data_IF_336738949787
#
_entry.id   IF_336738949787
#
_cell.length_a   1.000
_cell.length_b   1.000
_cell.length_c   1.000
_cell.angle_alpha   90.00
_cell.angle_beta   90.00
_cell.angle_gamma   90.00
#
_symmetry.space_group_name_H-M   'P 1'
#
loop_
_entity.id
_entity.type
_entity.pdbx_description
1 polymer ?
#
# COMPACT_ATOMS: atom_id res chain seq x y z
N UNK A 1 0.36 17.75 -6.04
CA UNK A 1 0.29 17.70 -5.13
C UNK A 1 0.53 18.81 -4.15
N UNK A 2 -0.59 19.28 -3.49
CA UNK A 2 -0.87 20.76 -2.83
C UNK A 2 -0.19 21.43 -1.75
N UNK A 3 1.44 22.45 -1.95
CA UNK A 3 2.31 22.58 -1.58
C UNK A 3 1.51 23.41 -0.21
N UNK A 4 0.44 23.72 -0.03
CA UNK A 4 -0.05 24.43 1.03
C UNK A 4 -1.52 23.83 1.50
N UNK A 5 -1.29 23.69 2.69
CA UNK A 5 -3.09 23.40 3.22
C UNK A 5 -3.74 24.02 4.31
N UNK A 6 -4.96 24.47 4.47
CA UNK A 6 -5.23 25.33 4.89
C UNK A 6 -6.58 24.20 5.96
N UNK A 7 -5.94 24.06 7.35
CA UNK A 7 -7.08 23.30 8.38
C UNK A 7 -7.25 24.06 9.64
N UNK A 8 -8.69 23.74 10.17
CA UNK A 8 -9.27 24.13 11.27
C UNK A 8 -9.15 22.92 12.27
N UNK A 9 -7.81 23.22 13.33
CA UNK A 9 -7.69 23.00 14.95
C UNK A 9 -8.67 23.39 15.86
N UNK A 10 -9.93 22.73 15.72
CA UNK A 10 -11.24 23.26 16.00
C UNK A 10 -11.50 24.70 15.52
N UNK A 11 -11.42 25.15 16.31
CA UNK A 11 -11.88 27.15 16.11
C UNK A 11 -10.35 27.72 15.51
N UNK A 12 -9.20 27.10 15.38
CA UNK A 12 -8.23 28.18 15.25
C UNK A 12 -7.66 27.38 13.63
N UNK A 13 -7.35 28.75 13.10
CA UNK A 13 -6.82 27.99 11.52
C UNK A 13 -5.26 27.80 11.72
N UNK A 14 -5.02 26.81 11.22
CA UNK A 14 -3.67 25.84 10.84
C UNK A 14 -3.33 26.06 9.66
N UNK A 15 -1.70 26.69 9.09
CA UNK A 15 -1.76 26.14 7.76
C UNK A 15 -0.23 25.33 7.69
N UNK A 16 -0.41 24.10 7.18
CA UNK A 16 0.23 23.37 7.12
C UNK A 16 1.25 23.82 5.89
N UNK A 17 2.39 23.36 5.92
CA UNK A 17 3.57 23.46 4.66
C UNK A 17 4.49 22.48 4.52
N UNK A 18 4.55 22.32 3.30
CA UNK A 18 5.78 21.37 3.30
C UNK A 18 7.51 21.77 3.71
N UNK A 19 7.67 20.76 4.49
CA UNK A 19 8.77 20.60 4.91
C UNK A 19 10.11 21.58 3.98
N UNK A 20 10.00 21.84 2.53
CA UNK A 20 10.99 22.38 1.58
C UNK A 20 10.52 23.89 2.34
N UNK A 21 9.49 24.59 2.67
CA UNK A 21 9.31 26.05 3.18
C UNK A 21 9.64 25.89 5.02
N UNK A 22 10.74 25.14 5.42
CA UNK A 22 11.21 25.01 6.69
C UNK A 22 12.45 26.58 6.76
N UNK A 23 13.04 26.73 6.20
CA UNK A 23 14.17 27.65 6.12
C UNK A 23 13.45 29.01 5.78
N UNK A 24 12.66 29.12 5.10
CA UNK A 24 11.49 30.13 4.90
C UNK A 24 10.49 30.87 6.44
N UNK A 25 9.81 29.47 6.89
CA UNK A 25 9.40 29.67 7.89
C UNK A 25 10.15 30.01 9.61
N UNK A 26 11.38 29.59 10.07
CA UNK A 26 12.34 29.92 10.63
C UNK A 26 12.91 31.26 10.19
N UNK A 27 13.23 31.37 9.43
CA UNK A 27 13.82 32.69 8.96
C UNK A 27 12.65 34.28 9.14
N UNK A 28 11.64 33.28 8.93
CA UNK A 28 10.63 34.63 9.15
C UNK A 28 10.28 35.05 10.23
N UNK A 29 9.87 33.58 11.49
CA UNK A 29 10.03 33.98 12.93
C UNK A 29 11.40 34.80 13.58
N UNK A 30 12.22 34.63 12.53
CA UNK A 30 13.96 34.67 13.45
C UNK A 30 13.20 36.64 13.03
N UNK A 31 13.18 36.71 11.67
CA UNK A 31 13.08 38.45 11.38
C UNK A 31 11.92 39.12 12.32
N UNK A 32 10.71 38.37 12.10
CA UNK A 32 9.67 38.95 13.41
C UNK A 32 10.61 39.66 14.36
N UNK A 33 10.84 38.21 15.05
CA UNK A 33 11.58 38.99 16.20
C UNK A 33 12.12 40.20 16.59
N UNK A 34 13.65 40.10 15.42
CA UNK A 34 14.48 41.04 14.88
C UNK A 34 14.13 42.49 14.67
N UNK A 35 13.01 42.59 14.05
CA UNK A 35 12.18 43.81 13.94
C UNK A 35 11.61 44.14 15.06
N UNK A 36 10.91 43.28 15.91
CA UNK A 36 10.62 43.25 16.82
C UNK A 36 11.47 44.49 18.46
N UNK A 37 13.01 43.74 18.69
CA UNK A 37 13.93 43.99 18.81
C UNK A 37 14.24 45.58 18.23
N UNK A 38 14.18 45.46 17.02
CA UNK A 38 14.81 47.13 16.34
C UNK A 38 13.82 48.03 16.83
N UNK A 39 12.41 47.80 16.54
CA UNK A 39 11.35 48.71 17.11
C UNK A 39 11.10 49.13 18.43
N UNK A 40 11.38 48.54 19.42
CA UNK A 40 11.82 48.61 20.81
C UNK A 40 13.02 49.71 20.79
N UNK A 41 13.95 49.70 20.40
CA UNK A 41 14.88 51.02 20.63
C UNK A 41 14.33 52.30 19.95
N UNK A 42 13.47 52.23 18.65
CA UNK A 42 13.05 53.66 18.05
C UNK A 42 12.22 54.44 19.25
N UNK A 43 12.15 55.66 18.79
CA UNK A 43 11.23 56.87 19.66
C UNK A 43 10.43 56.85 18.73
N UNK A 44 9.26 55.57 18.72
CA UNK A 44 7.64 55.89 17.55
C UNK A 44 6.73 56.55 18.78
N UNK A 45 5.78 57.37 17.75
CA UNK A 45 4.79 58.34 18.92
C UNK A 45 3.77 56.98 18.65
N UNK A 46 3.25 57.13 19.70
CA UNK A 46 2.15 55.76 20.64
C UNK A 46 1.36 55.15 19.79
N UNK A 47 0.78 56.18 19.33
CA UNK A 47 -0.32 55.34 17.75
C UNK A 47 0.26 54.46 17.30
N UNK A 48 1.44 54.92 16.65
CA UNK A 48 2.04 54.23 15.56
C UNK A 48 2.42 52.84 16.27
N UNK A 49 3.03 52.90 17.45
CA UNK A 49 3.76 51.74 18.38
C UNK A 49 2.97 50.68 18.66
N UNK A 50 1.92 51.02 19.21
CA UNK A 50 0.42 50.13 19.03
C UNK A 50 0.44 49.51 18.17
N UNK A 51 0.42 50.32 16.87
CA UNK A 51 -0.41 49.37 15.39
C UNK A 51 1.21 48.51 15.06
N UNK A 52 2.27 48.78 15.08
CA UNK A 52 3.33 47.61 15.01
C UNK A 52 2.91 47.04 15.96
N UNK A 53 2.90 46.69 17.26
CA UNK A 53 3.05 45.70 17.92
C UNK A 53 2.09 44.70 17.48
N UNK A 54 1.04 45.62 17.12
CA UNK A 54 -0.17 44.11 16.77
C UNK A 54 -0.05 43.73 16.04
N UNK A 55 0.87 44.06 14.68
CA UNK A 55 1.17 43.54 13.64
C UNK A 55 2.48 42.48 13.60
N UNK A 56 3.31 42.49 14.33
CA UNK A 56 4.12 41.63 14.72
C UNK A 56 3.98 40.49 16.00
N UNK A 57 3.37 41.38 16.78
CA UNK A 57 2.15 40.05 17.46
C UNK A 57 1.33 38.88 16.70
N UNK A 58 0.89 39.71 15.68
CA UNK A 58 -0.11 38.72 14.69
C UNK A 58 0.97 37.96 13.80
N UNK A 59 1.99 38.20 13.27
CA UNK A 59 3.17 37.55 12.62
C UNK A 59 3.93 36.29 13.36
N UNK A 60 3.81 36.96 14.93
CA UNK A 60 4.77 35.66 15.90
C UNK A 60 3.17 34.78 15.79
N UNK A 61 2.11 35.26 16.18
CA UNK A 61 1.26 34.00 16.33
C UNK A 61 1.20 33.66 14.76
N UNK A 62 1.06 33.88 14.17
CA UNK A 62 0.67 33.48 12.33
C UNK A 62 2.20 32.12 12.56
N UNK A 63 3.56 32.53 12.46
CA UNK A 63 4.38 31.65 12.12
C UNK A 63 4.42 30.51 13.27
N UNK A 64 3.69 30.78 14.62
CA UNK A 64 3.63 29.92 15.92
C UNK A 64 2.75 28.59 15.39
N UNK A 65 1.68 29.16 14.39
CA UNK A 65 0.53 28.11 14.09
C UNK A 65 0.98 27.22 12.14
N UNK A 66 1.95 27.89 12.00
CA UNK A 66 2.64 27.01 10.64
C UNK A 66 3.30 25.66 11.63
N UNK A 67 2.63 24.09 10.74
CA UNK A 67 3.15 23.13 10.68
C UNK A 67 3.99 23.00 9.89
N UNK A 68 5.00 22.08 10.06
CA UNK A 68 5.37 21.69 8.95
C UNK A 68 5.37 20.18 8.78
N UNK A 69 5.12 19.50 7.51
CA UNK A 69 4.34 18.28 6.85
C UNK A 69 6.01 18.03 5.96
N UNK A 70 5.88 16.31 6.92
CA UNK A 70 7.71 15.77 6.69
C UNK A 70 6.66 14.54 5.33
N UNK A 71 7.37 14.32 4.51
CA UNK A 71 7.29 13.34 3.82
C UNK A 71 8.04 12.05 3.63
N UNK A 72 8.07 10.98 4.29
CA UNK A 72 8.11 9.78 4.06
C UNK A 72 7.97 8.64 3.12
N UNK A 73 8.97 7.62 3.08
CA UNK A 73 8.73 6.97 1.75
C UNK A 73 8.85 5.60 2.41
N UNK A 74 8.13 4.62 2.15
CA UNK A 74 8.07 2.73 2.38
C UNK A 74 8.41 2.49 1.89
N UNK A 75 9.48 1.97 0.95
CA UNK A 75 9.97 1.03 -0.70
C UNK A 75 10.10 -0.56 -0.01
N UNK A 76 9.34 -1.09 -0.83
CA UNK A 76 9.37 -2.92 -0.43
C UNK A 76 10.08 -3.41 -1.49
N UNK A 77 11.12 -4.30 -1.20
CA UNK A 77 12.13 -4.40 -2.50
C UNK A 77 10.93 -5.60 -3.12
N UNK A 78 11.57 -5.24 -4.91
CA UNK A 78 11.12 -6.54 -5.47
C UNK A 78 12.26 -7.68 -5.21
N UNK A 79 11.88 -8.97 -5.50
CA UNK A 79 12.60 -10.47 -5.57
C UNK A 79 13.62 -10.15 -6.61
N UNK A 80 14.96 -10.37 -6.49
CA UNK A 80 16.04 -10.27 -7.62
C UNK A 80 15.51 -11.04 -8.82
N UNK A 81 14.65 -12.27 -8.34
CA UNK A 81 14.32 -12.77 -9.89
C UNK A 81 13.10 -12.78 -10.04
N UNK A 82 11.95 -11.76 -10.14
CA UNK A 82 11.01 -12.11 -10.47
C UNK A 82 10.52 -11.72 -11.93
N UNK A 83 9.84 -13.12 -12.62
CA UNK A 83 9.23 -13.06 -14.19
C UNK A 83 7.97 -13.72 -13.86
N UNK A 84 7.11 -12.18 -14.25
CA UNK A 84 5.62 -11.98 -14.55
C UNK A 84 5.13 -13.54 -15.98
N UNK A 85 5.49 -13.19 -16.56
CA UNK A 85 5.83 -14.28 -17.72
C UNK A 85 5.48 -16.25 -17.60
N UNK A 86 6.68 -16.18 -15.96
CA UNK A 86 6.08 -17.29 -15.70
C UNK A 86 4.97 -17.88 -14.80
N UNK A 87 4.21 -17.36 -14.29
CA UNK A 87 2.71 -17.20 -14.16
C UNK A 87 1.74 -17.76 -15.16
N UNK A 88 1.62 -18.94 -15.04
CA UNK A 88 0.73 -19.18 -16.47
C UNK A 88 -0.85 -19.71 -16.11
N UNK A 89 -1.31 -19.82 -14.93
CA UNK A 89 -2.65 -19.54 -14.36
C UNK A 89 -3.09 -19.49 -13.37
N UNK A 90 -3.91 -20.06 -12.70
CA UNK A 90 -4.61 -20.20 -11.28
C UNK A 90 -5.18 -21.46 -11.36
N UNK A 91 -4.92 -22.44 -10.33
CA UNK A 91 -5.67 -23.37 -10.03
C UNK A 91 -6.77 -23.43 -8.43
N UNK A 92 -7.82 -23.93 -8.80
CA UNK A 92 -8.92 -23.59 -7.67
C UNK A 92 -9.73 -25.01 -7.49
N UNK A 93 -9.63 -25.58 -5.92
CA UNK A 93 -10.02 -26.49 -5.46
C UNK A 93 -10.71 -25.94 -4.30
N UNK A 94 -11.63 -27.03 -4.40
CA UNK A 94 -12.63 -27.44 -2.80
C UNK A 94 -12.65 -28.59 -1.93
N UNK A 95 -11.65 -28.39 -1.09
CA UNK A 95 -12.14 -29.74 0.05
C UNK A 95 -12.05 -28.91 1.52
N UNK A 96 -12.96 -29.87 2.02
CA UNK A 96 -13.27 -29.70 3.86
C UNK A 96 -13.92 -28.48 3.81
N UNK A 97 -14.48 -28.43 3.44
CA UNK A 97 -15.03 -26.69 3.62
C UNK A 97 -14.07 -25.71 3.17
N UNK A 98 -12.76 -25.96 2.33
CA UNK A 98 -12.02 -24.33 2.82
C UNK A 98 -11.62 -24.69 1.18
N UNK A 99 -11.40 -23.20 0.41
CA UNK A 99 -11.09 -22.92 -0.65
C UNK A 99 -9.33 -22.98 -0.83
N UNK A 100 -8.96 -23.90 -1.84
CA UNK A 100 -7.64 -24.00 -2.03
C UNK A 100 -7.22 -23.02 -3.76
N UNK A 101 -6.32 -22.14 -3.48
CA UNK A 101 -6.09 -21.35 -4.77
C UNK A 101 -4.26 -21.77 -4.97
N UNK A 102 -4.25 -22.13 -5.61
CA UNK A 102 -2.90 -22.15 -6.74
C UNK A 102 -2.59 -21.00 -7.53
N UNK A 103 -0.91 -21.06 -7.23
CA UNK A 103 -0.77 -20.46 -8.39
C UNK A 103 0.54 -21.35 -9.28
N UNK A 104 -0.11 -21.49 -11.15
CA UNK A 104 0.79 -21.97 -11.47
C UNK A 104 1.70 -21.31 -12.23
N UNK A 105 3.30 -21.37 -11.70
CA UNK A 105 4.12 -21.07 -12.57
C UNK A 105 4.98 -22.41 -13.68
N UNK A 106 5.36 -21.89 -14.87
CA UNK A 106 6.08 -22.89 -15.58
C UNK A 106 7.69 -23.20 -15.04
N UNK A 107 8.63 -22.01 -14.43
CA UNK A 107 9.31 -22.36 -13.46
C UNK A 107 9.39 -22.45 -11.57
N UNK A 108 10.07 -23.34 -11.23
CA UNK A 108 10.09 -23.71 -10.14
C UNK A 108 10.98 -22.59 -8.90
N UNK A 109 12.00 -21.68 -9.31
CA UNK A 109 12.45 -20.78 -8.62
C UNK A 109 11.58 -20.11 -8.41
N UNK A 110 10.67 -19.71 -9.47
CA UNK A 110 9.65 -18.36 -9.91
C UNK A 110 8.48 -18.90 -9.25
N UNK A 111 7.73 -19.98 -9.06
CA UNK A 111 7.28 -20.21 -8.04
C UNK A 111 7.60 -20.11 -6.31
N UNK A 112 9.02 -20.41 -6.08
CA UNK A 112 9.49 -20.56 -4.61
C UNK A 112 9.11 -19.23 -4.46
N UNK A 113 10.08 -18.09 -5.18
CA UNK A 113 10.42 -17.01 -5.08
C UNK A 113 8.77 -16.04 -4.27
N UNK A 114 7.82 -16.21 -5.19
CA UNK A 114 6.41 -15.88 -5.14
C UNK A 114 6.15 -16.42 -4.21
N UNK A 115 5.95 -17.60 -3.70
CA UNK A 115 5.32 -18.16 -2.73
C UNK A 115 6.28 -17.57 -1.08
N UNK A 116 7.27 -17.75 -1.15
CA UNK A 116 8.42 -17.14 0.34
C UNK A 116 8.69 -15.55 -0.16
N UNK A 117 7.74 -14.88 -1.03
CA UNK A 117 8.02 -13.23 -0.99
C UNK A 117 6.48 -12.90 -0.03
N UNK A 118 5.31 -14.24 -0.59
CA UNK A 118 3.74 -13.94 -0.10
C UNK A 118 4.18 -14.80 1.41
N UNK A 119 4.81 -15.20 1.71
CA UNK A 119 5.06 -15.74 3.31
C UNK A 119 5.30 -14.41 3.95
N UNK A 120 6.81 -13.92 3.80
CA UNK A 120 7.25 -12.94 4.22
C UNK A 120 6.45 -11.80 4.66
N UNK A 121 5.55 -11.10 3.43
CA UNK A 121 4.63 -10.24 4.03
C UNK A 121 3.67 -10.54 5.25
N UNK A 122 3.53 -11.65 5.96
CA UNK A 122 2.67 -12.12 6.65
C UNK A 122 3.74 -12.66 7.87
N UNK A 123 5.04 -12.12 8.28
CA UNK A 123 6.18 -12.90 8.91
C UNK A 123 6.07 -13.73 8.97
N UNK A 124 6.31 -14.61 7.88
CA UNK A 124 6.40 -16.10 7.82
C UNK A 124 5.65 -17.13 8.24
N UNK A 125 4.37 -16.53 9.26
CA UNK A 125 3.54 -17.23 10.02
C UNK A 125 2.29 -17.93 8.46
N UNK A 126 1.69 -19.52 9.24
CA UNK A 126 0.90 -19.62 7.84
C UNK A 126 -0.15 -19.26 7.86
N UNK A 127 -1.03 -18.52 8.93
CA UNK A 127 -2.14 -18.59 9.07
C UNK A 127 -2.27 -16.72 9.24
N UNK A 128 -2.58 -16.35 7.86
CA UNK A 128 -2.68 -14.64 7.83
C UNK A 128 -3.78 -14.09 8.93
N UNK A 129 -3.69 -13.99 10.15
CA UNK A 129 -4.43 -13.43 10.72
C UNK A 129 -4.88 -11.75 10.90
N UNK A 130 -3.92 -11.18 10.50
CA UNK A 130 -3.19 -9.85 10.58
C UNK A 130 -3.55 -9.22 9.28
N UNK A 131 -4.47 -10.25 8.53
CA UNK A 131 -5.02 -9.68 7.45
C UNK A 131 -3.89 -8.57 6.44
N UNK A 132 -2.41 -8.73 6.41
CA UNK A 132 -1.37 -8.05 6.14
C UNK A 132 -0.80 -9.00 4.33
N UNK A 133 -1.67 -9.91 4.07
CA UNK A 133 -1.71 -10.28 2.31
C UNK A 133 -3.00 -10.03 2.08
N UNK A 134 -2.95 -9.61 0.74
CA UNK A 134 -4.37 -9.12 -0.19
C UNK A 134 -4.67 -9.86 -1.47
N UNK A 135 -5.35 -10.65 -1.70
CA UNK A 135 -5.55 -11.40 -2.74
C UNK A 135 -6.78 -10.78 -3.31
N UNK A 136 -6.93 -10.58 -4.80
CA UNK A 136 -8.04 -9.91 -5.60
C UNK A 136 -8.02 -10.49 -6.88
N UNK A 137 -9.48 -10.44 -7.19
CA UNK A 137 -9.62 -11.23 -8.75
C UNK A 137 -10.68 -9.90 -9.34
N UNK A 138 -10.10 -9.09 -10.58
CA UNK A 138 -10.85 -8.36 -10.96
C UNK A 138 -11.15 -8.67 -12.57
N UNK A 139 -12.85 -8.76 -12.30
CA UNK A 139 -13.08 -8.68 -13.92
C UNK A 139 -13.21 -7.81 -15.03
N UNK A 140 -12.37 -8.37 -16.01
CA UNK A 140 -12.41 -7.12 -17.11
C UNK A 140 -13.56 -7.41 -17.67
N UNK A 141 -13.63 -6.15 -18.64
CA UNK A 141 -14.67 -6.20 -19.78
C UNK A 141 -14.71 -6.59 -20.75
N UNK A 142 -13.66 -7.05 -21.43
CA UNK A 142 -12.96 -7.61 -21.96
C UNK A 142 -13.49 -9.55 -22.12
N UNK A 143 -13.87 -10.00 -20.90
CA UNK A 143 -14.68 -10.98 -20.62
C UNK A 143 -13.15 -11.70 -20.29
N UNK A 144 -11.84 -11.36 -19.35
CA UNK A 144 -10.79 -11.40 -18.79
C UNK A 144 -11.31 -11.31 -17.60
N UNK A 145 -10.26 -11.79 -16.40
CA UNK A 145 -9.94 -11.37 -15.70
C UNK A 145 -8.24 -11.69 -14.65
N UNK A 146 -8.05 -10.47 -14.22
CA UNK A 146 -6.95 -10.55 -13.82
C UNK A 146 -6.34 -10.73 -11.71
N UNK A 147 -5.65 -11.14 -11.85
CA UNK A 147 -5.66 -11.78 -10.21
C UNK A 147 -4.21 -10.82 -9.67
N UNK A 148 -4.54 -10.43 -8.47
CA UNK A 148 -3.36 -9.61 -7.36
C UNK A 148 -3.31 -10.39 -6.34
N UNK A 149 -2.17 -10.83 -6.35
CA UNK A 149 -1.81 -10.23 -4.60
C UNK A 149 -0.54 -9.19 -4.14
N UNK A 150 -0.86 -8.48 -3.51
CA UNK A 150 -0.24 -7.60 -2.49
C UNK A 150 -0.01 -7.77 -0.84
N UNK A 151 0.70 -6.91 -0.78
CA UNK A 151 0.60 -6.89 1.52
C UNK A 151 -0.23 -5.58 1.09
N UNK A 152 -0.86 -5.76 2.51
CA UNK A 152 -1.80 -5.00 2.96
C UNK A 152 -1.03 -3.18 3.58
N UNK A 153 -1.82 -2.58 2.70
CA UNK A 153 -1.37 -0.97 3.63
C UNK A 153 -1.27 -0.80 5.43
N UNK A 154 -2.29 -1.94 5.96
CA UNK A 154 -2.78 -1.89 7.26
C UNK A 154 -1.80 -2.29 7.93
N UNK A 155 -0.16 -3.22 7.29
CA UNK A 155 -0.11 -3.86 8.29
C UNK A 155 1.09 -2.99 9.30
N UNK A 156 1.22 -3.43 10.65
CA UNK A 156 1.74 -3.36 11.73
C UNK A 156 3.24 -2.85 11.31
N UNK A 157 3.94 -3.55 10.72
CA UNK A 157 5.69 -2.87 9.81
C UNK A 157 5.47 -1.24 9.62
N UNK A 158 4.60 -1.51 8.84
CA UNK A 158 4.11 0.27 7.69
C UNK A 158 3.67 1.79 9.22
N UNK A 159 3.04 0.99 10.10
CA UNK A 159 2.69 1.74 11.23
C UNK A 159 4.09 2.08 11.82
N UNK A 160 4.08 1.15 12.76
CA UNK A 160 5.75 1.51 12.96
C UNK A 160 7.05 1.58 12.59
N UNK A 161 7.16 1.99 11.02
CA UNK A 161 8.09 2.82 10.38
C UNK A 161 7.34 4.10 10.32
N UNK A 162 6.24 4.23 10.06
CA UNK A 162 5.90 5.96 10.31
C UNK A 162 5.90 6.25 11.74
N UNK A 163 5.45 6.18 12.83
CA UNK A 163 5.89 6.02 14.28
C UNK A 163 7.11 6.46 14.32
N UNK A 164 8.51 6.04 14.11
CA UNK A 164 9.72 6.04 13.96
C UNK A 164 9.81 7.73 13.84
N UNK A 165 9.75 7.73 12.02
CA UNK A 165 10.20 8.56 11.61
C UNK A 165 9.43 10.02 11.91
N UNK A 166 8.34 10.07 12.68
CA UNK A 166 7.73 11.13 13.25
C UNK A 166 8.35 11.24 14.90
N UNK A 167 8.75 9.93 15.42
CA UNK A 167 9.48 10.58 16.52
C UNK A 167 10.74 11.13 16.17
N UNK A 168 11.25 10.50 15.23
CA UNK A 168 13.09 11.22 15.44
C UNK A 168 12.65 12.56 14.76
N UNK A 169 11.84 13.09 14.02
CA UNK A 169 11.53 14.57 13.89
C UNK A 169 10.48 15.57 14.90
N UNK A 170 10.65 14.53 15.47
CA UNK A 170 9.62 15.48 17.19
C UNK A 170 10.33 15.38 17.79
N UNK A 171 11.71 14.84 17.77
CA UNK A 171 13.13 14.54 19.15
C UNK A 171 13.70 15.98 18.10
N UNK A 172 13.50 16.13 17.04
CA UNK A 172 14.77 17.64 16.07
C UNK A 172 13.87 18.65 16.01
N UNK A 173 12.70 18.50 16.86
CA UNK A 173 11.72 19.97 17.12
C UNK A 173 11.26 20.15 16.12
N UNK A 174 11.08 19.90 14.79
CA UNK A 174 10.75 19.89 13.22
C UNK A 174 9.40 19.97 13.14
N UNK A 175 9.02 18.68 14.14
CA UNK A 175 7.23 18.56 13.17
C UNK A 175 5.88 18.42 14.02
N UNK A 176 4.73 18.77 13.87
CA UNK A 176 3.30 17.95 14.13
C UNK A 176 3.13 17.65 13.19
N UNK A 177 2.93 17.26 12.42
CA UNK A 177 2.29 16.45 11.15
C UNK A 177 3.40 15.59 10.15
N UNK A 178 2.69 14.76 9.94
CA UNK A 178 3.44 13.57 8.87
C UNK A 178 2.90 12.67 7.75
N UNK A 179 3.31 13.11 6.62
CA UNK A 179 2.21 12.17 5.47
C UNK A 179 3.73 10.60 5.15
N UNK A 180 2.92 9.73 5.10
CA UNK A 180 4.41 8.38 4.41
C UNK A 180 3.11 8.37 3.30
N UNK A 181 4.31 8.10 2.16
CA UNK A 181 3.90 7.69 0.78
C UNK A 181 4.24 6.44 1.19
N UNK A 182 3.48 5.18 0.33
CA UNK A 182 3.54 3.54 0.48
C UNK A 182 4.26 3.44 -0.80
N UNK A 183 5.12 2.87 -1.30
CA UNK A 183 5.79 2.04 -2.70
C UNK A 183 6.08 0.60 -2.34
N UNK A 184 4.65 0.21 -2.95
CA UNK A 184 4.37 -1.54 -2.49
C UNK A 184 4.57 -2.36 -3.43
N UNK A 185 4.94 -3.45 -4.16
CA UNK A 185 5.27 -4.18 -4.73
C UNK A 185 3.74 -4.61 -4.75
N UNK A 186 3.11 -5.23 -6.38
CA UNK A 186 2.28 -5.91 -6.60
C UNK A 186 2.46 -7.25 -7.41
N UNK A 187 2.14 -8.19 -7.14
CA UNK A 187 1.88 -8.80 -7.78
C UNK A 187 0.94 -9.52 -8.51
N UNK A 188 0.99 -9.31 -9.93
CA UNK A 188 -0.79 -8.86 -11.19
C UNK A 188 0.02 -9.91 -12.02
N UNK A 189 -1.51 -10.69 -12.62
CA UNK A 189 -1.01 -11.42 -13.74
C UNK A 189 -2.61 -11.21 -14.41
N UNK A 190 -3.15 -11.38 -15.74
CA UNK A 190 -3.85 -11.24 -16.27
C UNK A 190 -4.26 -12.83 -17.09
N UNK A 191 -5.84 -13.11 -17.06
CA UNK A 191 -5.85 -14.20 -17.68
C UNK A 191 -7.21 -14.25 -18.17
N UNK A 192 -7.59 -15.31 -19.46
CA UNK A 192 -8.85 -15.73 -19.76
C UNK A 192 -9.86 -16.17 -18.65
N UNK A 193 -10.99 -15.50 -19.13
CA UNK A 193 -11.99 -16.03 -18.31
C UNK A 193 -13.29 -16.36 -19.08
N UNK A 194 -12.98 -17.75 -20.13
CA UNK A 194 -14.22 -18.40 -21.02
C UNK A 194 -14.95 -19.11 -19.64
N UNK A 195 -16.20 -18.92 -20.70
CA UNK A 195 -17.47 -19.33 -19.82
C UNK A 195 -17.73 -20.83 -19.20
N UNK A 196 -16.41 -21.73 -19.32
CA UNK A 196 -16.09 -22.85 -18.51
C UNK A 196 -15.76 -22.68 -17.57
N UNK A 197 -14.68 -21.74 -17.39
CA UNK A 197 -13.68 -21.22 -16.79
C UNK A 197 -13.78 -21.83 -15.45
N UNK A 198 -12.32 -22.59 -14.69
CA UNK A 198 -12.45 -22.83 -13.29
C UNK A 198 -12.49 -21.63 -12.38
N UNK A 199 -12.26 -20.14 -13.05
CA UNK A 199 -12.78 -19.05 -11.72
C UNK A 199 -13.69 -18.59 -12.01
N UNK A 200 -14.64 -19.13 -13.05
CA UNK A 200 -16.23 -18.91 -12.72
C UNK A 200 -16.67 -19.73 -11.70
N UNK A 201 -16.31 -21.37 -12.04
CA UNK A 201 -16.67 -22.25 -11.12
C UNK A 201 -16.55 -21.54 -9.17
N UNK A 202 -15.30 -21.21 -9.58
CA UNK A 202 -14.67 -20.62 -7.91
C UNK A 202 -15.71 -19.06 -7.53
N UNK A 203 -15.64 -18.63 -8.17
CA UNK A 203 -16.49 -17.20 -8.26
C UNK A 203 -17.88 -17.46 -8.12
N UNK A 204 -18.57 -18.48 -8.26
CA UNK A 204 -20.08 -18.56 -7.89
C UNK A 204 -19.72 -19.64 -6.65
N UNK A 205 -18.93 -20.19 -6.50
CA UNK A 205 -19.50 -20.60 -4.80
C UNK A 205 -18.77 -20.33 -4.06
N UNK A 206 -17.25 -19.27 -4.07
CA UNK A 206 -17.01 -18.24 -2.86
C UNK A 206 -18.16 -17.27 -2.36
N UNK A 207 -18.47 -17.73 -1.06
CA UNK A 207 -19.00 -17.04 -0.32
C UNK A 207 -18.38 -16.07 1.06
N UNK A 208 -17.45 -15.87 0.47
CA UNK A 208 -16.31 -15.17 1.51
C UNK A 208 -15.47 -15.96 2.46
N UNK A 209 -14.12 -16.03 2.94
CA UNK A 209 -13.78 -16.87 4.02
C UNK A 209 -12.11 -17.19 3.73
N UNK A 210 -11.63 -18.25 4.73
CA UNK A 210 -10.18 -18.45 4.51
C UNK A 210 -10.14 -18.93 2.96
N UNK A 211 -9.01 -18.63 2.50
CA UNK A 211 -8.11 -19.91 1.18
C UNK A 211 -7.39 -20.04 1.93
N UNK A 212 -7.14 -21.30 1.49
CA UNK A 212 -5.39 -21.90 1.62
C UNK A 212 -4.47 -21.13 -0.02
N UNK A 213 -3.54 -20.84 0.05
CA UNK A 213 -2.61 -20.15 -0.80
C UNK A 213 -1.35 -20.96 -1.50
N UNK A 214 -1.30 -21.36 -2.66
CA UNK A 214 0.12 -22.14 -2.06
C UNK A 214 0.47 -22.20 -3.86
N UNK A 215 1.87 -22.41 -4.33
CA UNK A 215 2.63 -22.32 -5.66
C UNK A 215 2.68 -23.89 -6.46
N UNK A 216 2.43 -23.93 -7.47
CA UNK A 216 2.53 -24.82 -8.28
C UNK A 216 3.44 -24.91 -9.28
N UNK A 217 4.01 -25.51 -10.08
CA UNK A 217 4.42 -25.84 -11.11
C UNK A 217 4.24 -26.48 -12.24
N UNK A 218 4.25 -26.46 -13.62
CA UNK A 218 3.78 -27.28 -15.07
C UNK A 218 3.96 -28.69 -15.08
N UNK A 219 5.02 -28.67 -14.66
CA UNK A 219 5.52 -29.82 -14.92
C UNK A 219 5.51 -31.45 -13.55
N UNK A 220 5.13 -30.65 -12.56
CA UNK A 220 4.12 -31.53 -11.59
C UNK A 220 3.08 -31.88 -12.28
N UNK A 221 2.28 -30.59 -13.12
CA UNK A 221 0.84 -31.03 -13.50
C UNK A 221 1.22 -31.97 -14.95
N UNK A 222 2.15 -31.94 -15.69
CA UNK A 222 2.20 -32.87 -16.42
C UNK A 222 2.35 -34.22 -16.54
N UNK A 223 3.08 -34.75 -14.91
CA UNK A 223 2.92 -35.94 -14.91
C UNK A 223 1.75 -36.77 -14.49
N UNK A 224 0.35 -36.21 -13.79
CA UNK A 224 -0.75 -36.38 -13.44
C UNK A 224 -1.78 -36.30 -14.88
N UNK A 225 -0.82 -36.47 -16.09
CA UNK A 225 -2.39 -36.97 -16.88
C UNK A 225 -4.14 -37.03 -16.33
N UNK A 226 -4.88 -36.51 -16.90
CA UNK A 226 -6.42 -36.66 -16.67
C UNK A 226 -7.02 -36.58 -15.79
N UNK A 227 -8.15 -35.39 -15.67
CA UNK A 227 -9.23 -35.09 -15.29
C UNK A 227 -9.65 -35.17 -13.78
N UNK A 228 -10.46 -34.78 -13.11
CA UNK A 228 -10.97 -34.21 -11.68
C UNK A 228 -10.86 -35.27 -10.67
N UNK A 229 -9.52 -34.68 -9.83
CA UNK A 229 -8.89 -35.45 -8.87
C UNK A 229 -9.92 -34.89 -7.28
N UNK A 230 -11.36 -35.83 -7.37
CA UNK A 230 -11.45 -36.01 -5.20
C UNK A 230 -10.31 -35.79 -4.26
N UNK A 231 -10.35 -34.96 -3.67
CA UNK A 231 -9.63 -34.86 -2.23
C UNK A 231 -7.83 -34.67 -2.70
N UNK A 232 -7.15 -33.44 -2.56
CA UNK A 232 -5.96 -33.46 -1.93
C UNK A 232 -5.28 -34.49 -1.41
N UNK A 233 -4.88 -35.30 -1.83
CA UNK A 233 -3.65 -36.03 -1.26
C UNK A 233 -3.00 -35.46 -0.08
N UNK A 234 -2.28 -36.32 1.04
CA UNK A 234 -1.57 -35.59 1.06
C UNK A 234 -0.40 -36.08 0.34
N UNK A 235 0.15 -34.86 -0.15
CA UNK A 235 1.48 -34.54 -1.25
C UNK A 235 0.85 -33.77 -2.58
N UNK A 236 -0.14 -33.49 -2.49
CA UNK A 236 -0.26 -32.53 -3.60
C UNK A 236 0.68 -31.35 -3.48
N UNK A 237 0.95 -31.68 -4.48
CA UNK A 237 2.49 -30.66 -3.99
C UNK A 237 2.80 -29.31 -4.74
N UNK A 238 2.92 -28.42 -3.76
CA UNK A 238 4.16 -26.82 -3.94
C UNK A 238 4.64 -27.06 -4.60
N UNK A 239 5.54 -25.93 -4.60
CA UNK A 239 7.01 -25.97 -4.44
C UNK A 239 7.55 -26.72 -3.10
N UNK A 240 8.53 -27.52 -3.20
CA UNK A 240 9.08 -28.40 -2.31
C UNK A 240 9.59 -27.19 -1.07
N UNK A 241 9.31 -27.69 0.08
CA UNK A 241 9.82 -27.33 1.61
C UNK A 241 9.56 -25.50 1.49
N UNK A 242 8.24 -25.33 0.67
CA UNK A 242 7.33 -24.10 1.19
C UNK A 242 6.03 -24.20 1.54
N UNK A 243 5.90 -23.55 2.84
CA UNK A 243 4.11 -23.94 3.31
C UNK A 243 3.21 -23.13 2.68
N UNK A 244 2.27 -23.58 2.14
CA UNK A 244 0.93 -22.94 1.91
C UNK A 244 0.80 -21.56 3.14
N UNK A 245 0.68 -20.67 2.69
CA UNK A 245 -0.28 -19.37 3.48
C UNK A 245 -2.14 -19.57 3.19
N UNK A 246 -2.73 -19.67 4.40
CA UNK A 246 -4.06 -19.35 4.60
C UNK A 246 -4.26 -17.90 4.87
N UNK A 247 -4.88 -17.34 3.62
CA UNK A 247 -5.38 -16.33 3.44
C UNK A 247 -6.77 -15.85 4.58
N UNK A 248 -6.83 -14.83 5.12
CA UNK A 248 -8.17 -14.19 5.33
C UNK A 248 -9.51 -13.98 4.59
N UNK A 249 -9.10 -13.77 3.31
CA UNK A 249 -9.74 -14.10 2.56
C UNK A 249 -9.65 -13.54 1.19
N UNK A 250 -10.48 -13.49 -0.02
CA UNK A 250 -10.07 -12.76 -1.08
C UNK A 250 -10.95 -12.24 -2.15
N UNK A 251 -10.91 -10.86 -2.39
CA UNK A 251 -12.00 -9.60 -2.69
C UNK A 251 -12.06 -10.56 -4.26
N UNK A 252 -13.49 -10.26 -5.08
CA UNK A 252 -13.81 -10.46 -6.61
C UNK A 252 -14.96 -9.51 -6.47
N UNK A 253 -14.60 -8.82 -7.67
CA UNK A 253 -14.86 -7.69 -8.53
C UNK A 253 -15.38 -6.77 -9.56
N UNK A 254 -16.15 -6.67 -10.27
CA UNK A 254 -15.75 -6.23 -11.66
C UNK A 254 -15.26 -4.66 -11.49
N UNK A 255 -14.15 -4.41 -12.79
CA UNK A 255 -13.46 -3.58 -13.44
C UNK A 255 -14.43 -2.19 -13.05
N UNK A 256 -15.52 -1.68 -13.19
CA UNK A 256 -16.65 -0.87 -13.34
C UNK A 256 -16.81 -0.57 -11.24
N UNK A 257 -16.58 -1.95 -10.85
CA UNK A 257 -17.33 -1.36 -9.03
C UNK A 257 -16.31 -1.39 -8.50
N UNK A 258 -14.68 -0.97 -8.94
CA UNK A 258 -13.44 -0.85 -8.28
C UNK A 258 -13.19 1.17 -7.92
N UNK A 259 -13.09 0.75 -6.14
CA UNK A 259 -12.62 2.29 -5.87
C UNK A 259 -11.68 2.93 -5.97
N UNK A 260 -11.72 4.39 -6.52
CA UNK A 260 -10.40 5.29 -7.16
C UNK A 260 -9.72 4.75 -6.21
N UNK A 261 -9.05 4.90 -4.81
CA UNK A 261 -8.64 4.38 -3.97
C UNK A 261 -7.77 3.67 -3.25
N UNK A 262 -8.70 1.62 -4.57
CA UNK A 262 -7.80 0.75 -4.44
C UNK A 262 -6.77 0.55 -5.15
N UNK A 263 -5.63 0.14 -4.46
CA UNK A 263 -4.11 -0.62 -5.47
C UNK A 263 -4.63 -1.12 -6.93
N UNK A 264 -5.73 -2.38 -7.17
CA UNK A 264 -6.29 -2.42 -8.02
C UNK A 264 -7.05 -1.41 -9.25
N UNK A 265 -7.62 -0.75 -8.76
CA UNK A 265 -7.44 0.91 -9.53
C UNK A 265 -6.36 1.77 -10.21
N UNK A 266 -5.60 1.90 -9.09
CA UNK A 266 -4.24 2.64 -9.38
C UNK A 266 -3.32 1.80 -10.30
N UNK A 267 -3.76 0.36 -10.38
CA UNK A 267 -2.55 -0.30 -11.17
C UNK A 267 -2.67 -0.38 -12.48
N UNK A 268 -4.61 -0.50 -12.50
CA UNK A 268 -5.33 -0.42 -13.76
C UNK A 268 -5.17 0.98 -14.96
N UNK A 269 -5.29 1.88 -13.99
CA UNK A 269 -5.55 3.17 -14.50
C UNK A 269 -4.24 3.65 -14.69
N UNK A 270 -3.68 3.69 -14.38
CA UNK A 270 -2.34 4.57 -14.23
C UNK A 270 -1.00 3.81 -14.61
N UNK A 271 -0.79 2.71 -13.99
CA UNK A 271 0.53 2.03 -13.80
C UNK A 271 0.56 0.67 -15.54
N UNK A 272 0.03 0.05 -15.77
CA UNK A 272 -0.73 -0.15 -17.08
C UNK A 272 -1.02 0.22 -18.40
N UNK A 273 -1.19 1.48 -18.58
CA UNK A 273 -1.01 2.40 -19.58
C UNK A 273 0.35 2.71 -20.04
N UNK A 274 0.90 2.70 -18.87
CA UNK A 274 2.77 3.38 -19.00
C UNK A 274 3.48 2.10 -19.22
N UNK A 275 3.24 0.56 -19.26
CA UNK A 275 4.38 -0.35 -19.46
C UNK A 275 3.57 -0.46 -20.92
N UNK A 276 2.26 -0.36 -21.68
CA UNK A 276 2.34 -0.55 -22.91
C UNK A 276 2.33 0.34 -23.94
N UNK A 277 3.15 1.17 -23.29
CA UNK A 277 3.94 2.46 -24.45
C UNK A 277 5.16 2.78 -24.80
#
# INVERSE_FOLDING_TARGET
MKHVRFEMDGWKPKVVLDEQYEGFVVWGSRMTTAFGILTSLLLIPPPISFVVAVVLAGLDLFFERISLMVQSMFVQPLPETWDSDAWQGNLYQFDQGMWGIGLLFDDEKIARVALETIRAWNYDEDIDRGDNIKMSFVEMDDGGYMTYVYPSSEREVLKEAAKAVEREQIEQGKIREHYQSHFQMIIAQDFDNPPRSHFRRFKNHYNGGRVMLNTFTTERLKDRGSGPIDGLPDGFGGVPSVDPVSLKEVKIVNQEDLEQDSVEYQHLKYVMPLLEN
#
